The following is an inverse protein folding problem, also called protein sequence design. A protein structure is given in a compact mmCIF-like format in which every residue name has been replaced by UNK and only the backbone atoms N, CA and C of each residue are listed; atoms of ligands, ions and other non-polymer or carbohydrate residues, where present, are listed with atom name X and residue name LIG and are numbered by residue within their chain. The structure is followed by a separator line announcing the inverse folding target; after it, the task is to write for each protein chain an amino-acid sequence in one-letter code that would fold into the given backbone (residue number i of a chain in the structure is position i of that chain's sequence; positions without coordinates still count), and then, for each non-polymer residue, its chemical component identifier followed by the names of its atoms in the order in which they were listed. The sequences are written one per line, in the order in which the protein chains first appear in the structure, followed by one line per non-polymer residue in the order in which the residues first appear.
data_IF_093569663572
#
_entry.id   IF_093569663572
#
_cell.length_a   1.000
_cell.length_b   1.000
_cell.length_c   1.000
_cell.angle_alpha   90.00
_cell.angle_beta   90.00
_cell.angle_gamma   90.00
#
_symmetry.space_group_name_H-M   'P 1'
#
loop_
_entity.id
_entity.type
_entity.pdbx_description
1 polymer ?
#
# COMPACT_ATOMS: atom_id res chain seq x y z
N UNK A 1 -18.10 8.87 6.20
CA UNK A 1 -17.15 10.33 6.63
C UNK A 1 -15.78 10.29 5.87
N UNK A 2 -15.85 10.69 4.14
CA UNK A 2 -14.45 10.44 3.88
C UNK A 2 -13.37 11.01 4.59
N UNK A 3 -12.31 10.19 5.23
CA UNK A 3 -11.02 10.89 5.57
C UNK A 3 -10.51 11.69 4.45
N UNK A 4 -10.86 12.89 4.58
CA UNK A 4 -10.47 14.00 4.21
C UNK A 4 -8.88 13.50 3.49
N UNK A 5 -8.39 14.70 2.26
CA UNK A 5 -7.06 13.98 1.34
C UNK A 5 -6.10 14.52 2.65
N UNK A 6 -6.08 14.99 3.14
CA UNK A 6 -5.20 15.48 4.37
C UNK A 6 -4.89 15.01 5.32
N UNK A 7 -5.70 13.67 5.74
CA UNK A 7 -5.73 12.95 7.10
C UNK A 7 -4.21 12.28 7.46
N UNK A 8 -3.90 11.75 6.30
CA UNK A 8 -2.80 10.70 6.21
C UNK A 8 -1.61 11.79 6.52
N UNK A 9 -1.23 13.00 5.73
CA UNK A 9 -0.71 14.15 6.01
C UNK A 9 -0.30 14.42 7.21
N UNK A 10 -1.27 14.95 7.89
CA UNK A 10 -1.43 15.24 9.49
C UNK A 10 -1.03 14.16 10.31
N UNK A 11 -1.84 12.60 9.93
CA UNK A 11 -0.91 11.37 10.85
C UNK A 11 0.57 11.41 10.88
N UNK A 12 1.32 11.97 9.27
CA UNK A 12 2.77 11.92 9.52
C UNK A 12 3.00 13.58 10.07
N UNK A 13 2.56 14.07 10.32
CA UNK A 13 3.08 15.54 11.15
C UNK A 13 2.85 15.12 12.72
N UNK A 14 2.24 14.52 12.92
CA UNK A 14 2.18 14.23 14.54
C UNK A 14 2.78 13.20 14.64
N UNK A 15 3.37 12.30 13.73
CA UNK A 15 4.65 10.93 14.17
C UNK A 15 5.79 11.68 13.89
N UNK A 16 5.84 12.45 12.99
CA UNK A 16 7.03 13.38 13.57
C UNK A 16 7.58 14.41 14.61
N UNK A 17 5.98 15.33 14.84
CA UNK A 17 6.27 16.28 15.57
C UNK A 17 7.04 15.31 17.58
N UNK A 18 5.95 13.89 17.23
CA UNK A 18 6.18 13.25 18.64
C UNK A 18 7.34 11.91 18.42
N UNK A 19 7.88 11.86 17.43
CA UNK A 19 9.14 10.67 17.50
C UNK A 19 8.46 9.53 17.49
N UNK A 20 7.59 8.99 16.87
CA UNK A 20 6.52 8.30 16.45
C UNK A 20 6.85 7.66 15.15
N UNK A 21 7.10 6.11 15.23
CA UNK A 21 6.76 5.81 13.53
C UNK A 21 6.02 5.50 13.17
N UNK A 22 5.22 5.71 11.79
CA UNK A 22 4.81 5.46 11.01
C UNK A 22 4.72 4.02 10.15
N UNK A 23 3.82 3.57 10.54
CA UNK A 23 4.00 1.83 9.84
C UNK A 23 2.59 1.84 8.47
N UNK A 24 2.40 2.13 7.72
CA UNK A 24 2.09 1.81 6.55
C UNK A 24 1.54 0.38 6.03
N UNK A 25 0.57 -0.30 6.38
CA UNK A 25 -0.35 -1.43 5.89
C UNK A 25 -0.44 -1.18 4.43
N UNK A 26 0.40 -1.13 3.46
CA UNK A 26 -0.37 -1.79 1.94
C UNK A 26 -0.61 -2.71 1.39
N UNK A 27 -1.12 -3.62 2.28
CA UNK A 27 -1.37 -5.17 2.01
C UNK A 27 -2.19 -5.24 0.46
N UNK A 28 -3.16 -4.06 0.96
CA UNK A 28 -4.38 -3.71 -0.02
C UNK A 28 -4.16 -2.81 -1.01
N UNK A 29 -3.78 -1.48 -0.48
CA UNK A 29 -3.22 -0.40 -1.46
C UNK A 29 -2.07 0.03 -2.16
N UNK A 30 -1.69 -1.24 -2.16
CA UNK A 30 0.05 -1.43 -2.60
C UNK A 30 -0.12 -1.65 -3.91
N UNK A 31 1.22 -1.73 -4.97
CA UNK A 31 1.20 -2.12 -6.63
C UNK A 31 -0.10 -1.56 -7.07
N UNK A 32 -0.34 -0.58 -7.21
CA UNK A 32 -1.42 0.16 -8.46
C UNK A 32 -2.46 0.39 -7.90
N UNK A 33 -2.97 -0.25 -7.47
CA UNK A 33 -4.79 -0.92 -6.79
C UNK A 33 -5.43 0.72 -6.75
N UNK A 34 -4.92 1.92 -5.82
CA UNK A 34 -4.90 3.16 -5.58
C UNK A 34 -5.40 4.16 -6.50
N UNK A 35 -4.33 3.76 -7.94
CA UNK A 35 -3.84 4.72 -9.17
C UNK A 35 -2.56 4.97 -8.61
N UNK A 36 -1.93 4.57 -7.28
CA UNK A 36 -0.68 4.75 -7.57
C UNK A 36 0.35 3.47 -7.08
N UNK A 37 1.41 3.43 -7.41
CA UNK A 37 2.24 2.58 -6.95
C UNK A 37 2.21 1.95 -6.05
N UNK A 38 1.83 2.75 -4.29
CA UNK A 38 1.47 2.49 -3.49
C UNK A 38 0.92 3.88 -2.59
N UNK A 39 -0.61 3.26 -1.84
CA UNK A 39 -1.37 4.46 -1.11
C UNK A 39 -0.86 5.59 -0.67
N UNK A 40 0.04 5.25 0.36
CA UNK A 40 1.08 6.57 0.86
C UNK A 40 1.63 7.03 0.05
N UNK A 41 2.05 7.15 -1.17
CA UNK A 41 2.84 7.88 -1.92
C UNK A 41 1.59 8.47 -3.20
N UNK A 42 0.60 8.30 -3.21
CA UNK A 42 -0.74 8.38 -3.39
C UNK A 42 -1.25 9.50 -2.75
N UNK A 43 -1.29 9.69 -1.11
CA UNK A 43 -1.57 10.78 -0.76
C UNK A 43 -0.57 11.50 -0.08
N UNK A 44 0.60 11.48 -0.68
CA UNK A 44 1.96 12.32 -0.24
C UNK A 44 2.46 11.77 1.19
N UNK A 45 2.58 10.77 1.75
CA UNK A 45 3.03 10.71 2.80
C UNK A 45 4.27 9.61 2.41
N UNK A 46 5.22 9.81 3.29
CA UNK A 46 6.55 8.85 3.39
C UNK A 46 6.57 7.75 4.64
N UNK A 47 5.86 7.12 4.73
CA UNK A 47 6.13 5.81 6.07
C UNK A 47 7.71 5.24 6.40
N UNK A 48 7.97 4.87 7.58
CA UNK A 48 8.87 4.67 8.29
C UNK A 48 9.15 3.29 7.87
N UNK A 49 7.95 2.81 7.72
CA UNK A 49 7.65 1.36 7.63
C UNK A 49 6.66 0.73 6.36
N UNK A 50 6.65 0.02 6.12
CA UNK A 50 5.90 -0.27 5.03
C UNK A 50 5.31 -2.27 4.85
N UNK A 51 4.01 -2.40 4.88
CA UNK A 51 4.10 -3.78 4.48
C UNK A 51 3.11 -4.17 3.46
N UNK A 52 4.04 -5.09 2.70
CA UNK A 52 3.48 -5.97 1.50
C UNK A 52 2.65 -7.00 1.47
N UNK A 53 1.49 -7.47 0.90
CA UNK A 53 1.08 -8.99 0.49
C UNK A 53 0.23 -9.20 -0.63
N UNK A 54 -0.39 -9.79 -0.89
CA UNK A 54 -1.44 -9.66 -1.59
C UNK A 54 -0.94 -9.83 -3.34
N UNK A 55 -0.98 -8.06 -4.08
CA UNK A 55 -0.86 -7.86 -4.93
C UNK A 55 0.72 -7.84 -5.29
N UNK A 56 1.08 -8.26 -4.57
CA UNK A 56 3.01 -8.53 -4.72
C UNK A 56 3.23 -9.94 -5.23
N UNK A 57 2.41 -11.06 -5.40
CA UNK A 57 2.67 -12.11 -6.32
C UNK A 57 1.25 -12.07 -7.28
N UNK A 58 0.27 -11.04 -7.63
CA UNK A 58 -1.33 -11.34 -7.59
C UNK A 58 -1.81 -12.69 -7.46
N UNK A 59 -1.77 -12.79 -5.93
CA UNK A 59 -2.26 -13.96 -5.34
C UNK A 59 -2.10 -15.53 -6.52
N UNK A 60 -0.92 -15.51 -6.81
CA UNK A 60 -0.14 -16.80 -7.47
C UNK A 60 0.73 -17.59 -6.21
N UNK A 61 1.00 -16.92 -5.84
CA UNK A 61 1.90 -17.69 -4.36
C UNK A 61 1.59 -17.10 -3.43
N UNK A 62 2.14 -17.71 -2.21
CA UNK A 62 1.72 -16.60 -0.77
C UNK A 62 3.29 -15.78 -0.59
N UNK A 63 3.15 -14.92 -0.65
CA UNK A 63 4.48 -14.20 -0.10
C UNK A 63 3.83 -12.52 0.35
N UNK A 64 4.47 -12.21 1.54
CA UNK A 64 4.79 -10.38 2.14
C UNK A 64 6.10 -10.17 2.29
N UNK A 65 6.17 -9.00 2.51
CA UNK A 65 7.19 -7.80 3.12
C UNK A 65 6.81 -6.94 4.05
N UNK A 66 8.13 -7.04 4.17
CA UNK A 66 8.05 -5.76 5.18
C UNK A 66 9.10 -4.96 4.59
N UNK A 67 8.97 -3.32 4.19
CA UNK A 67 10.29 -2.82 4.25
C UNK A 67 10.31 -1.45 5.08
N UNK A 68 11.61 -1.43 5.45
CA UNK A 68 12.33 -0.35 6.59
C UNK A 68 12.46 0.99 5.68
N UNK A 69 12.60 2.10 6.68
CA UNK A 69 13.12 3.20 5.97
C UNK A 69 15.03 3.26 6.40
N UNK A 70 16.23 3.53 5.43
CA UNK A 70 17.44 3.80 6.05
C UNK A 70 17.57 4.38 7.57
N UNK A 71 16.52 4.95 8.07
CA UNK A 71 17.24 5.58 9.75
C UNK A 71 16.45 4.36 10.78
N UNK A 72 15.83 3.32 10.29
CA UNK A 72 15.79 2.02 10.98
C UNK A 72 16.64 1.47 11.00
N UNK A 73 16.84 0.81 9.29
CA UNK A 73 17.63 0.13 9.29
C UNK A 73 19.59 0.66 9.81
N UNK A 74 19.64 1.43 10.03
CA UNK A 74 20.73 2.02 10.46
C UNK A 74 20.68 2.02 12.18
N UNK A 75 19.78 2.54 12.85
CA UNK A 75 19.25 2.10 14.23
C UNK A 75 19.64 0.82 14.41
N UNK A 76 18.88 -0.20 13.48
CA UNK A 76 19.04 -1.42 14.30
C UNK A 76 20.63 -1.98 13.48
N UNK A 77 21.09 -1.90 12.76
CA UNK A 77 22.64 -2.40 12.50
C UNK A 77 23.51 -1.46 14.00
N UNK A 78 23.20 -0.23 13.97
CA UNK A 78 24.23 0.26 15.16
C UNK A 78 23.75 -0.35 16.51
N UNK A 79 22.71 -1.05 16.54
CA UNK A 79 22.01 -2.20 17.97
C UNK A 79 22.57 -3.21 17.71
N UNK A 80 22.61 -4.07 16.70
CA UNK A 80 22.78 -5.17 16.61
C UNK A 80 24.30 -5.87 17.26
N UNK A 81 23.79 -7.01 17.98
CA UNK A 81 25.07 -7.55 18.16
C UNK A 81 25.86 -8.19 17.67
N UNK A 82 27.48 -8.08 17.77
CA UNK A 82 28.40 -9.05 17.05
C UNK A 82 28.01 -9.91 16.05
N UNK A 83 26.94 -10.55 16.24
CA UNK A 83 26.43 -11.25 15.04
C UNK A 83 25.69 -10.57 13.81
N UNK A 84 24.79 -9.56 14.33
CA UNK A 84 24.44 -8.74 13.14
C UNK A 84 22.83 -9.54 12.43
N UNK A 85 22.32 -10.00 13.31
CA UNK A 85 20.77 -11.18 13.54
C UNK A 85 19.88 -10.24 14.11
N UNK A 86 18.65 -10.19 12.65
CA UNK A 86 17.50 -10.13 13.08
C UNK A 86 17.06 -11.51 13.29
N UNK A 87 16.45 -11.02 14.41
CA UNK A 87 15.97 -12.46 15.28
C UNK A 87 14.44 -12.49 15.00
N UNK A 88 14.24 -12.44 13.65
CA UNK A 88 12.79 -13.10 13.27
C UNK A 88 13.20 -13.91 11.38
N UNK A 89 12.67 -15.03 11.42
CA UNK A 89 12.65 -15.72 10.47
C UNK A 89 11.45 -16.82 9.95
N UNK A 90 10.83 -16.67 9.01
CA UNK A 90 9.56 -17.96 8.59
C UNK A 90 10.67 -19.15 7.97
N UNK A 91 10.09 -20.12 7.94
CA UNK A 91 10.59 -21.09 7.32
C UNK A 91 10.27 -20.87 5.69
N UNK A 92 9.17 -20.38 5.54
CA UNK A 92 9.11 -20.24 4.05
C UNK A 92 9.69 -18.55 3.23
N UNK A 93 10.67 -17.81 4.20
CA UNK A 93 11.16 -16.74 3.98
C UNK A 93 11.78 -17.05 2.80
N UNK A 94 11.91 -15.70 1.94
CA UNK A 94 13.09 -15.85 0.48
C UNK A 94 12.30 -17.04 -0.12
N UNK A 95 11.22 -17.37 -0.15
CA UNK A 95 10.93 -19.02 -0.93
C UNK A 95 11.48 -18.35 -2.50
N UNK A 96 12.33 -18.71 -2.90
CA UNK A 96 12.74 -18.86 -4.91
C UNK A 96 11.44 -18.95 -5.80
N UNK A 97 10.13 -19.75 -5.44
CA UNK A 97 9.35 -19.76 -6.60
C UNK A 97 8.19 -18.39 -5.91
N UNK A 98 8.56 -18.08 -4.48
CA UNK A 98 7.46 -16.82 -4.49
C UNK A 98 8.12 -15.63 -4.59
N UNK A 99 9.44 -15.60 -4.26
CA UNK A 99 10.39 -14.43 -5.32
C UNK A 99 10.30 -14.15 -6.50
N UNK A 100 10.46 -15.20 -7.70
CA UNK A 100 10.42 -15.16 -8.85
C UNK A 100 8.94 -14.70 -9.30
N UNK A 101 7.76 -15.11 -8.75
CA UNK A 101 6.62 -14.92 -9.10
C UNK A 101 6.20 -13.14 -8.71
N UNK A 102 6.54 -13.01 -7.28
CA UNK A 102 6.86 -11.72 -7.07
C UNK A 102 7.37 -10.38 -8.02
N UNK A 103 9.05 -11.02 -8.39
CA UNK A 103 9.73 -10.40 -9.56
C UNK A 103 8.68 -10.20 -10.88
N UNK A 104 8.14 -11.03 -11.67
CA UNK A 104 7.49 -11.04 -12.47
C UNK A 104 6.16 -9.84 -12.86
N UNK A 105 5.18 -10.12 -11.16
CA UNK A 105 4.23 -9.36 -11.33
C UNK A 105 5.17 -8.16 -11.21
N UNK A 106 6.10 -7.45 -10.45
CA UNK A 106 6.42 -5.69 -10.27
C UNK A 106 6.72 -5.56 -11.79
N UNK A 107 7.07 -6.17 -12.77
CA UNK A 107 7.63 -6.21 -14.19
C UNK A 107 6.70 -5.99 -14.66
N UNK A 108 5.55 -6.50 -14.71
CA UNK A 108 4.30 -6.46 -15.72
C UNK A 108 3.73 -4.96 -14.97
N UNK A 109 3.28 -5.07 -13.63
CA UNK A 109 2.79 -3.34 -13.33
C UNK A 109 3.48 -2.36 -13.65
N UNK A 110 4.81 -2.31 -13.60
CA UNK A 110 5.66 -1.28 -13.95
C UNK A 110 5.39 -0.92 -15.74
N UNK A 111 5.47 -2.15 -16.62
CA UNK A 111 5.78 -2.21 -17.88
C UNK A 111 4.47 -1.67 -18.83
N UNK A 112 3.16 -2.24 -17.73
CA UNK A 112 1.77 -1.84 -18.23
C UNK A 112 1.81 -0.98 -18.03
N UNK A 113 2.29 -0.53 -16.84
CA UNK A 113 1.60 0.90 -16.42
C UNK A 113 0.90 0.96 -15.71
N UNK A 114 0.21 -0.14 -14.85
CA UNK A 114 -1.52 -0.50 -14.27
C UNK A 114 -1.30 0.37 -13.09
N UNK A 115 -0.79 1.67 -12.66
CA UNK A 115 -1.29 1.83 -11.67
C UNK A 115 -1.73 3.26 -12.03
N UNK A 116 -1.32 3.93 -13.24
CA UNK A 116 -1.88 4.93 -13.95
C UNK A 116 -3.05 4.27 -14.63
N UNK A 117 -3.89 3.02 -15.24
CA UNK A 117 -4.59 2.38 -16.14
C UNK A 117 -5.72 2.20 -14.15
N UNK A 118 -5.68 2.31 -13.02
CA UNK A 118 -6.42 1.85 -12.46
C UNK A 118 -7.31 3.38 -11.61
N UNK A 119 -6.06 4.54 -11.97
CA UNK A 119 -6.08 5.78 -11.65
C UNK A 119 -7.64 6.26 -13.15
N UNK A 120 -7.78 5.67 -13.76
CA UNK A 120 -8.23 6.15 -14.76
C UNK A 120 -9.41 5.31 -14.85
N UNK A 121 -9.05 4.11 -14.99
CA UNK A 121 -10.97 3.77 -14.61
C UNK A 121 -11.06 3.62 -13.29
N UNK A 122 -10.81 3.67 -12.04
CA UNK A 122 -11.44 4.41 -11.46
C UNK A 122 -12.16 5.33 -11.56
N UNK A 123 -11.39 6.45 -11.84
CA UNK A 123 -12.67 7.41 -12.03
C UNK A 123 -13.37 7.40 -13.07
N UNK A 124 -13.43 6.76 -14.47
CA UNK A 124 -14.57 6.31 -14.68
C UNK A 124 -15.67 5.37 -14.00
N UNK A 125 -15.52 4.87 -13.61
CA UNK A 125 -16.06 4.27 -12.57
C UNK A 125 -16.88 4.74 -11.32
N UNK A 126 -16.04 5.65 -10.81
CA UNK A 126 -16.67 6.36 -9.81
C UNK A 126 -17.62 7.45 -10.31
N UNK A 127 -17.51 8.00 -11.81
CA UNK A 127 -18.26 8.76 -12.33
C UNK A 127 -19.83 8.11 -12.75
N UNK A 128 -19.99 6.80 -13.01
CA UNK A 128 -20.69 6.18 -13.25
C UNK A 128 -21.51 5.60 -11.99
N UNK A 129 -20.88 5.06 -10.56
CA UNK A 129 -21.41 4.95 -9.82
C UNK A 129 -22.18 6.43 -9.12
N UNK A 130 -21.51 7.56 -8.77
CA UNK A 130 -21.85 8.65 -8.37
C UNK A 130 -23.79 8.91 -8.23
N UNK A 131 -24.33 8.65 -9.32
CA UNK A 131 -25.58 9.25 -9.54
C UNK A 131 -26.59 7.97 -8.69
N UNK A 132 -25.82 6.79 -8.05
CA UNK A 132 -26.44 5.91 -7.23
C UNK A 132 -26.94 6.61 -5.52
N UNK A 133 -26.35 7.58 -5.01
CA UNK A 133 -26.30 7.72 -4.20
C UNK A 133 -27.98 8.65 -4.72
N UNK A 134 -28.20 9.31 -5.55
CA UNK A 134 -29.68 9.99 -5.39
C UNK A 134 -30.42 8.97 -6.15
N UNK A 135 -29.93 8.20 -6.89
CA UNK A 135 -31.43 7.09 -7.63
C UNK A 135 -31.84 6.24 -6.47
N UNK A 136 -30.91 5.70 -6.02
CA UNK A 136 -31.33 4.41 -5.09
C UNK A 136 -31.37 4.95 -3.27
N UNK A 137 -32.31 4.58 -3.00
CA UNK A 137 -32.82 5.12 -0.87
C UNK A 137 -31.63 4.08 -0.23
N UNK A 138 -31.06 3.00 -0.65
CA UNK A 138 -30.20 1.86 -0.22
C UNK A 138 -28.85 2.66 -0.09
N UNK A 139 -28.43 3.38 -1.12
CA UNK A 139 -26.92 3.67 -1.19
C UNK A 139 -26.78 5.46 -0.79
N UNK A 140 -25.98 4.99 0.60
CA UNK A 140 -26.29 6.61 1.35
C UNK A 140 -24.72 6.91 0.82
N UNK A 141 -23.77 6.70 0.66
CA UNK A 141 -22.27 7.41 0.07
C UNK A 141 -21.60 6.36 -1.12
N UNK A 142 -21.01 7.00 -1.92
CA UNK A 142 -20.45 6.54 -3.55
C UNK A 142 -18.54 7.26 -2.53
N UNK A 143 -18.11 6.04 -2.67
CA UNK A 143 -16.70 6.81 -2.56
C UNK A 143 -15.35 5.99 -2.98
N UNK A 144 -14.22 6.46 -3.49
CA UNK A 144 -13.03 5.72 -3.64
C UNK A 144 -11.94 6.16 -4.31
N UNK A 145 -10.99 5.67 -4.40
CA UNK A 145 -9.75 6.39 -5.22
C UNK A 145 -9.00 4.93 -5.90
N UNK A 146 -8.73 5.35 -7.06
CA UNK A 146 -8.70 4.45 -7.97
C UNK A 146 -8.95 3.32 -8.03
N UNK A 147 -9.17 1.88 -8.49
CA UNK A 147 -10.30 0.98 -8.62
C UNK A 147 -10.51 0.58 -7.19
N UNK A 148 -9.80 1.26 -5.52
CA UNK A 148 -10.81 0.86 -4.87
C UNK A 148 -11.91 1.73 -4.21
N UNK A 149 -13.28 1.25 -4.56
CA UNK A 149 -14.28 1.85 -4.56
C UNK A 149 -15.41 1.20 -3.33
N UNK A 150 -16.13 2.09 -2.58
CA UNK A 150 -17.17 1.77 -1.69
C UNK A 150 -18.53 2.13 -2.36
N UNK A 151 -19.59 1.39 -2.45
CA UNK A 151 -21.13 2.33 -1.93
C UNK A 151 -21.57 1.64 -0.64
N UNK A 152 -22.01 2.25 0.49
CA UNK A 152 -22.31 2.28 1.44
C UNK A 152 -23.85 2.81 1.82
#
# INVERSE_FOLDING_TARGET
MSLGYNFCPLVREICDKYGVLLIADEVVTGFGRSGAMFGSRGWGVKPDIMVFAKALTAGYVPLSATVLNQRIEAAYLDNCDARGLLMTGFTYGGHPLACAAGMAVLDIVEQENLPANAALQGEYLLGQLLPFESRFRSVGNVRGKGLMLALV
#
